data_IF_208620279594
#
_entry.id   IF_208620279594
#
_cell.length_a   1.000
_cell.length_b   1.000
_cell.length_c   1.000
_cell.angle_alpha   90.00
_cell.angle_beta   90.00
_cell.angle_gamma   90.00
#
_symmetry.space_group_name_H-M   'P 1'
#
loop_
_entity.id
_entity.type
_entity.pdbx_description
1 polymer ?
#
# COMPACT_ATOMS: atom_id res chain seq x y z
N UNK A 1 -3.15 28.22 -8.53
CA UNK A 1 -2.68 27.35 -7.70
C UNK A 1 -2.60 26.29 -8.45
N UNK A 2 -1.41 25.31 -8.59
CA UNK A 2 -1.59 24.06 -9.62
C UNK A 2 -2.15 23.27 -8.15
N UNK A 3 -3.23 22.86 -9.06
CA UNK A 3 -4.08 21.51 -8.45
C UNK A 3 -2.98 19.89 -8.32
N UNK A 4 -2.81 19.68 -7.10
CA UNK A 4 -1.88 18.84 -6.69
C UNK A 4 -2.63 17.12 -6.69
N UNK A 5 -2.37 16.14 -7.05
CA UNK A 5 -3.18 14.82 -7.58
C UNK A 5 -2.58 14.37 -6.03
N UNK A 6 -3.74 13.80 -5.12
CA UNK A 6 -3.64 12.85 -3.51
C UNK A 6 -3.68 11.42 -4.10
N UNK A 7 -2.42 10.81 -3.93
CA UNK A 7 -2.55 9.58 -3.94
C UNK A 7 -2.38 8.41 -2.99
N UNK A 8 -3.34 8.20 -2.25
CA UNK A 8 -3.24 7.20 -1.01
C UNK A 8 -3.29 5.49 -1.01
N UNK A 9 -2.63 5.25 0.33
CA UNK A 9 -2.53 3.75 -0.19
C UNK A 9 -3.27 3.36 1.81
N UNK A 10 -4.30 2.49 1.93
CA UNK A 10 -4.61 2.04 3.00
C UNK A 10 -5.64 0.39 3.34
N UNK A 11 -4.75 -0.22 4.13
CA UNK A 11 -5.22 -1.74 4.12
C UNK A 11 -6.36 -1.45 5.20
N UNK A 12 -7.78 -1.54 4.66
CA UNK A 12 -9.01 -1.11 5.14
C UNK A 12 -9.06 -2.58 6.63
N UNK A 13 -8.51 -3.92 5.95
CA UNK A 13 -8.69 -4.98 6.67
C UNK A 13 -10.12 -5.21 6.43
N UNK A 14 -10.56 -5.73 5.36
CA UNK A 14 -12.25 -5.79 5.12
C UNK A 14 -13.28 -4.62 5.21
N UNK A 15 -13.24 -4.59 3.90
CA UNK A 15 -13.88 -3.80 3.44
C UNK A 15 -15.67 -3.64 3.65
N UNK A 16 -16.34 -4.36 4.03
CA UNK A 16 -17.53 -4.25 4.00
C UNK A 16 -17.66 -3.92 6.02
N UNK A 17 -16.98 -4.53 6.63
CA UNK A 17 -16.84 -4.23 8.08
C UNK A 17 -16.04 -2.69 8.49
N UNK A 18 -15.78 -2.19 7.45
CA UNK A 18 -15.85 -0.69 7.31
C UNK A 18 -15.97 0.02 6.19
N UNK A 19 -16.94 -0.23 5.30
CA UNK A 19 -17.56 0.56 4.50
C UNK A 19 -17.86 2.22 5.10
N UNK A 20 -18.28 2.20 5.86
CA UNK A 20 -18.51 3.34 6.77
C UNK A 20 -17.43 4.51 6.85
N UNK A 21 -16.40 3.82 7.87
CA UNK A 21 -15.12 4.43 7.30
C UNK A 21 -14.73 4.85 6.53
N UNK A 22 -14.35 3.60 5.64
CA UNK A 22 -14.38 3.96 4.14
C UNK A 22 -14.97 5.14 3.38
N UNK A 23 -15.87 4.97 3.05
CA UNK A 23 -17.12 6.31 3.34
C UNK A 23 -16.85 7.52 3.57
N UNK A 24 -16.61 7.52 4.57
CA UNK A 24 -16.26 9.00 5.62
C UNK A 24 -15.07 9.43 5.29
N UNK A 25 -13.81 8.56 4.64
CA UNK A 25 -12.68 8.64 5.03
C UNK A 25 -12.31 9.43 3.28
N UNK A 26 -13.38 9.16 2.38
CA UNK A 26 -13.33 8.97 1.25
C UNK A 26 -13.53 10.21 0.74
N UNK A 27 -15.14 10.97 1.82
CA UNK A 27 -15.32 12.10 1.65
C UNK A 27 -14.38 13.72 2.08
N UNK A 28 -13.61 13.05 3.26
CA UNK A 28 -13.62 14.08 4.19
C UNK A 28 -11.73 14.37 3.68
N UNK A 29 -11.03 13.51 3.37
CA UNK A 29 -9.76 12.99 2.46
C UNK A 29 -9.83 13.29 1.42
N UNK A 30 -10.86 13.21 0.66
CA UNK A 30 -10.99 13.26 -0.90
C UNK A 30 -9.48 13.14 -1.69
N UNK A 31 -8.99 11.90 -1.67
CA UNK A 31 -8.09 11.39 -2.15
C UNK A 31 -8.46 11.32 -3.98
N UNK A 32 -7.83 11.52 -4.74
CA UNK A 32 -7.68 11.12 -6.52
C UNK A 32 -7.85 9.90 -6.32
N UNK A 33 -6.62 9.23 -6.43
CA UNK A 33 -6.94 7.37 -6.44
C UNK A 33 -6.35 7.09 -4.69
N UNK A 34 -7.22 6.06 -4.28
CA UNK A 34 -6.94 5.44 -3.38
C UNK A 34 -6.68 3.80 -3.56
N UNK A 35 -5.26 3.20 -3.01
CA UNK A 35 -5.09 2.34 -3.31
C UNK A 35 -5.34 1.41 -1.77
N UNK A 36 -6.54 0.21 -1.55
CA UNK A 36 -6.98 -0.65 -0.79
C UNK A 36 -6.20 -1.62 -0.82
N UNK A 37 -6.07 -2.28 0.35
CA UNK A 37 -5.57 -3.41 0.87
C UNK A 37 -6.77 -4.53 1.52
N UNK A 38 -5.87 -5.28 1.75
CA UNK A 38 -7.19 -6.83 2.40
C UNK A 38 -8.81 -6.33 2.23
N UNK A 39 -9.26 -6.03 1.34
CA UNK A 39 -10.61 -5.86 0.86
C UNK A 39 -11.25 -7.05 1.38
N UNK A 40 -10.71 -8.27 1.40
CA UNK A 40 -11.34 -9.58 1.72
C UNK A 40 -12.99 -9.79 1.10
N UNK A 41 -13.03 -9.50 0.06
CA UNK A 41 -14.44 -9.59 -0.92
C UNK A 41 -13.50 -10.01 -2.15
N UNK A 42 -14.40 -11.03 -2.80
CA UNK A 42 -14.56 -10.98 -4.07
C UNK A 42 -14.95 -9.94 -4.67
N UNK A 43 -14.74 -9.89 -6.35
CA UNK A 43 -15.00 -8.79 -6.80
C UNK A 43 -17.04 -8.38 -6.99
N UNK A 44 -17.72 -9.55 -7.13
CA UNK A 44 -18.78 -9.45 -7.36
C UNK A 44 -19.86 -8.94 -5.78
N UNK A 45 -18.91 -9.43 -5.15
CA UNK A 45 -19.35 -8.56 -3.72
C UNK A 45 -18.67 -7.44 -3.13
N UNK A 46 -18.22 -6.73 -3.73
CA UNK A 46 -17.59 -5.50 -3.66
C UNK A 46 -18.49 -4.23 -3.36
N UNK A 47 -18.48 -3.46 -2.28
CA UNK A 47 -19.50 -2.55 -2.19
C UNK A 47 -19.49 -1.58 -3.12
N UNK A 48 -19.45 -1.69 -4.39
CA UNK A 48 -19.02 -0.97 -5.27
C UNK A 48 -19.51 0.45 -5.84
N UNK A 49 -21.43 0.32 -5.34
CA UNK A 49 -22.60 1.01 -5.56
C UNK A 49 -22.02 2.28 -4.35
N UNK A 50 -21.84 2.01 -3.39
CA UNK A 50 -21.71 2.95 -2.14
C UNK A 50 -19.99 4.02 -2.37
N UNK A 51 -19.48 3.54 -3.36
CA UNK A 51 -18.29 4.16 -3.66
C UNK A 51 -18.56 4.70 -4.81
N UNK A 52 -18.95 4.21 -5.79
CA UNK A 52 -19.32 4.66 -6.70
C UNK A 52 -20.41 6.14 -6.72
N UNK A 53 -21.34 6.33 -5.76
CA UNK A 53 -22.10 7.28 -5.95
C UNK A 53 -21.37 8.26 -5.27
N UNK A 54 -20.19 8.50 -4.77
CA UNK A 54 -19.16 9.21 -3.95
C UNK A 54 -18.21 9.76 -5.00
N UNK A 55 -18.54 9.36 -6.27
CA UNK A 55 -17.68 9.73 -7.61
C UNK A 55 -16.58 8.67 -7.87
N UNK A 56 -16.41 7.76 -7.48
CA UNK A 56 -15.03 7.30 -7.46
C UNK A 56 -15.37 5.70 -8.86
N UNK A 57 -14.48 6.14 -9.35
CA UNK A 57 -14.41 4.50 -10.26
C UNK A 57 -13.92 3.32 -9.58
N UNK A 58 -14.42 2.08 -9.86
CA UNK A 58 -13.88 0.94 -8.76
C UNK A 58 -13.05 -0.21 -9.57
N UNK A 59 -12.10 -0.15 -9.46
CA UNK A 59 -11.08 -1.14 -9.60
C UNK A 59 -10.63 -2.12 -8.70
N UNK A 60 -11.10 -3.55 -8.98
CA UNK A 60 -10.88 -4.35 -7.57
C UNK A 60 -10.03 -6.16 -8.34
N UNK A 61 -9.37 -6.50 -7.64
CA UNK A 61 -8.60 -7.77 -7.47
C UNK A 61 -8.95 -8.74 -6.47
N UNK A 62 -10.13 -9.43 -6.23
CA UNK A 62 -10.88 -10.01 -5.33
C UNK A 62 -10.45 -11.45 -4.92
N UNK A 63 -10.54 -11.64 -3.56
CA UNK A 63 -10.14 -13.18 -3.08
C UNK A 63 -11.53 -13.22 -1.62
N UNK A 64 -12.14 -13.87 -1.42
CA UNK A 64 -13.02 -14.67 -0.60
C UNK A 64 -12.16 -14.94 0.32
N UNK A 65 -12.64 -13.99 1.52
CA UNK A 65 -12.29 -14.26 3.21
C UNK A 65 -11.00 -13.66 3.45
N UNK A 66 -10.10 -13.27 3.14
CA UNK A 66 -8.79 -12.67 3.17
C UNK A 66 -8.03 -12.50 1.80
N UNK A 67 -7.05 -11.38 2.01
CA UNK A 67 -6.70 -10.74 0.34
C UNK A 67 -6.91 -9.49 0.03
N UNK A 68 -6.97 -9.56 -1.20
CA UNK A 68 -8.08 -8.62 -2.07
C UNK A 68 -7.41 -7.32 -2.17
N UNK A 69 -7.67 -6.89 -3.09
CA UNK A 69 -6.55 -5.35 -3.61
C UNK A 69 -7.69 -4.21 -3.98
N UNK A 70 -7.67 -3.42 -4.28
CA UNK A 70 -8.22 -2.74 -5.09
C UNK A 70 -7.61 -1.03 -5.34
N UNK A 71 -8.46 -0.39 -6.47
CA UNK A 71 -7.84 0.90 -6.92
C UNK A 71 -9.19 1.76 -6.73
N UNK A 72 -9.36 3.04 -6.42
CA UNK A 72 -10.35 3.57 -6.39
C UNK A 72 -10.11 4.96 -6.97
N UNK A 73 -10.66 5.51 -7.94
CA UNK A 73 -10.38 6.75 -8.80
C UNK A 73 -11.08 7.39 -9.18
N UNK A 74 -10.99 9.03 -9.30
CA UNK A 74 -11.95 10.34 -9.37
C UNK A 74 -11.47 9.86 -11.07
N UNK A 75 -10.85 9.84 -11.52
CA UNK A 75 -11.00 9.21 -13.41
C UNK A 75 -10.69 7.93 -13.47
N UNK A 76 -11.13 7.57 -14.70
CA UNK A 76 -10.91 6.22 -14.99
C UNK A 76 -9.81 6.21 -15.80
N UNK A 77 -9.41 4.84 -14.97
CA UNK A 77 -8.18 4.23 -15.49
C UNK A 77 -8.18 3.96 -17.14
N UNK A 78 -7.21 4.20 -17.90
CA UNK A 78 -6.80 3.61 -19.51
C UNK A 78 -6.79 2.48 -19.54
N UNK A 79 -6.07 1.44 -18.66
CA UNK A 79 -5.33 0.32 -18.49
C UNK A 79 -5.39 -0.33 -16.97
N UNK A 80 -5.77 -1.63 -16.69
CA UNK A 80 -6.07 -2.04 -15.31
C UNK A 80 -5.16 -3.60 -15.64
N UNK A 81 -4.14 -3.87 -14.80
CA UNK A 81 -3.73 -5.23 -14.89
C UNK A 81 -3.65 -5.83 -13.28
N UNK A 82 -4.25 -7.10 -13.36
CA UNK A 82 -4.34 -7.57 -11.99
C UNK A 82 -3.40 -9.08 -12.23
N UNK A 83 -2.66 -9.33 -10.68
CA UNK A 83 -1.70 -10.06 -10.96
C UNK A 83 -0.23 -9.42 -10.58
N UNK A 84 0.63 -10.11 -9.92
CA UNK A 84 1.72 -9.59 -10.13
C UNK A 84 2.36 -10.85 -11.20
N UNK A 85 3.33 -10.17 -12.08
CA UNK A 85 3.95 -11.02 -13.25
C UNK A 85 4.73 -12.27 -12.65
N UNK A 86 5.51 -13.47 -13.11
CA UNK A 86 6.59 -13.83 -13.32
C UNK A 86 6.01 -15.17 -12.47
N UNK A 87 4.79 -15.79 -11.81
CA UNK A 87 4.45 -16.99 -11.99
C UNK A 87 2.82 -16.72 -11.55
N UNK A 88 2.47 -17.75 -13.27
CA UNK A 88 1.11 -17.85 -13.54
C UNK A 88 0.56 -18.86 -12.94
N UNK A 89 0.90 -19.51 -11.88
CA UNK A 89 0.67 -20.51 -10.46
C UNK A 89 -0.26 -19.32 -9.48
N UNK A 90 0.43 -18.38 -9.16
CA UNK A 90 0.03 -17.68 -8.31
C UNK A 90 -1.20 -16.94 -8.44
N UNK A 91 -2.22 -17.82 -7.51
CA UNK A 91 -3.50 -17.05 -7.65
C UNK A 91 -3.88 -16.11 -6.94
N UNK A 92 -3.17 -15.64 -5.71
CA UNK A 92 -3.52 -14.83 -5.04
C UNK A 92 -3.83 -13.33 -5.23
N UNK A 93 -4.67 -13.30 -4.75
CA UNK A 93 -4.99 -11.31 -4.79
C UNK A 93 -4.48 -10.36 -4.40
N UNK A 94 -3.08 -10.26 -5.03
CA UNK A 94 -2.16 -9.36 -4.21
C UNK A 94 -1.65 -8.28 -4.78
N UNK A 95 -1.92 -7.79 -6.24
CA UNK A 95 -1.71 -6.84 -7.21
C UNK A 95 -2.83 -6.39 -8.27
N UNK A 96 -3.20 -5.09 -8.28
CA UNK A 96 -3.31 -4.29 -9.09
C UNK A 96 -2.80 -3.17 -10.02
N UNK A 97 -2.55 -3.11 -10.77
CA UNK A 97 -1.71 -1.62 -11.02
C UNK A 97 -3.13 -0.71 -11.91
N UNK A 98 -3.30 0.33 -12.26
CA UNK A 98 -3.99 0.98 -12.85
C UNK A 98 -2.79 2.35 -13.96
N UNK A 99 -3.30 2.62 -14.70
CA UNK A 99 -2.94 2.95 -16.06
C UNK A 99 -3.43 4.59 -15.90
N UNK A 100 -2.62 5.97 -15.47
CA UNK A 100 -3.85 6.66 -15.94
C UNK A 100 -2.93 7.98 -16.73
N UNK A 101 -4.36 8.65 -17.41
CA UNK A 101 -3.74 9.98 -18.50
C UNK A 101 -3.88 11.07 -17.27
N UNK A 102 -2.80 11.41 -17.47
CA UNK A 102 -3.07 13.29 -16.26
C UNK A 102 -1.74 14.32 -17.44
N UNK A 103 -2.50 15.32 -16.96
CA UNK A 103 -1.42 16.56 -17.74
C UNK A 103 -0.36 16.93 -18.13
N UNK A 104 0.74 16.19 -17.61
CA UNK A 104 1.76 15.85 -17.42
C UNK A 104 2.51 14.52 -18.28
N UNK A 105 0.99 14.01 -18.61
CA UNK A 105 1.57 12.30 -19.22
C UNK A 105 0.98 11.20 -18.75
N UNK A 106 1.72 10.09 -18.35
CA UNK A 106 0.96 9.01 -18.11
C UNK A 106 1.55 8.83 -16.52
N UNK A 107 0.52 8.27 -15.56
CA UNK A 107 0.76 8.15 -14.54
C UNK A 107 0.85 6.53 -13.99
N UNK A 108 1.24 5.62 -13.46
CA UNK A 108 1.09 4.28 -13.08
C UNK A 108 1.09 4.08 -11.26
N UNK A 109 -0.67 3.53 -11.10
CA UNK A 109 -0.15 3.78 -9.18
C UNK A 109 -0.64 1.52 -9.42
N UNK A 110 -0.07 1.12 -8.58
CA UNK A 110 -0.04 0.12 -8.17
C UNK A 110 -0.30 -0.23 -6.50
N UNK A 111 -1.83 -0.75 -6.14
CA UNK A 111 -2.42 -1.37 -5.38
C UNK A 111 -1.69 -2.99 -4.92
N UNK A 112 -0.78 -2.92 -4.40
CA UNK A 112 -0.09 -3.94 -3.49
C UNK A 112 -0.45 -4.51 -1.95
N UNK A 113 -0.80 -5.95 -1.91
CA UNK A 113 -0.20 -6.45 -0.09
C UNK A 113 0.55 -7.47 -0.45
N UNK A 114 2.25 -7.24 -0.20
CA UNK A 114 3.00 -8.18 0.48
C UNK A 114 2.49 -8.94 1.38
N UNK A 115 3.35 -10.46 0.57
CA UNK A 115 2.40 -11.65 1.86
C UNK A 115 3.04 -11.39 3.00
N UNK A 116 2.58 -11.65 4.49
CA UNK A 116 3.14 -11.50 5.57
C UNK A 116 4.28 -12.22 5.88
N UNK A 117 4.53 -13.46 5.98
CA UNK A 117 5.37 -14.49 6.08
C UNK A 117 5.32 -15.26 7.21
N UNK A 118 4.45 -14.83 7.95
CA UNK A 118 4.79 -15.37 9.73
C UNK A 118 3.59 -16.96 9.96
N UNK A 119 4.60 -17.57 10.61
CA UNK A 119 5.65 -17.62 11.17
C UNK A 119 6.53 -17.79 10.05
N UNK A 120 8.10 -17.30 10.90
CA UNK A 120 9.15 -17.58 9.92
C UNK A 120 9.72 -18.77 9.52
N UNK A 121 9.39 -19.96 10.65
CA UNK A 121 9.93 -21.52 10.37
C UNK A 121 8.47 -22.04 9.23
N UNK A 122 7.93 -21.44 9.01
CA UNK A 122 6.72 -22.38 8.22
C UNK A 122 7.25 -22.45 6.94
N UNK A 123 7.62 -23.47 6.60
CA UNK A 123 7.84 -24.10 5.15
C UNK A 123 7.21 -23.38 3.60
N UNK A 124 6.43 -22.64 3.91
CA UNK A 124 5.81 -22.03 2.72
C UNK A 124 5.33 -21.18 2.90
N UNK A 125 5.21 -20.31 3.80
CA UNK A 125 4.86 -19.03 4.24
C UNK A 125 5.75 -17.75 3.99
N UNK A 126 7.06 -17.78 4.80
CA UNK A 126 8.26 -17.00 4.65
C UNK A 126 9.05 -17.22 3.12
N UNK A 127 8.93 -18.77 2.82
CA UNK A 127 9.73 -18.79 1.34
C UNK A 127 8.83 -17.97 -0.10
N UNK A 128 7.65 -18.01 0.34
CA UNK A 128 6.76 -17.70 -0.76
C UNK A 128 6.64 -15.72 -0.44
N UNK A 129 6.73 -15.32 1.13
CA UNK A 129 6.97 -13.98 0.61
C UNK A 129 8.24 -13.49 -0.14
N UNK A 130 9.58 -13.88 0.13
CA UNK A 130 10.78 -13.43 -0.34
C UNK A 130 10.70 -13.59 -1.93
N UNK A 131 9.84 -15.16 -2.19
CA UNK A 131 9.48 -15.47 -3.60
C UNK A 131 8.55 -13.99 -4.44
N UNK A 132 7.42 -13.53 -3.98
CA UNK A 132 6.92 -12.27 -4.52
C UNK A 132 7.82 -11.70 -4.26
N UNK A 133 8.71 -10.97 -3.06
CA UNK A 133 9.34 -9.67 -3.32
C UNK A 133 10.05 -9.91 -4.15
N UNK A 134 10.58 -10.97 -4.53
CA UNK A 134 11.82 -10.97 -5.78
C UNK A 134 11.06 -10.47 -7.15
N UNK A 135 10.19 -11.18 -7.51
CA UNK A 135 9.06 -10.50 -8.63
C UNK A 135 8.53 -9.25 -8.67
N UNK A 136 8.37 -8.40 -7.13
CA UNK A 136 8.41 -7.28 -7.29
C UNK A 136 8.99 -6.44 -7.76
N UNK A 137 10.36 -7.13 -7.37
CA UNK A 137 11.39 -6.48 -7.63
C UNK A 137 11.98 -6.17 -9.20
N UNK A 138 11.88 -7.65 -9.57
CA UNK A 138 12.09 -8.08 -11.45
C UNK A 138 10.41 -6.61 -12.24
N UNK A 139 9.57 -6.84 -11.42
CA UNK A 139 8.33 -6.08 -12.24
C UNK A 139 8.86 -5.00 -12.25
N UNK A 140 9.37 -4.10 -10.96
CA UNK A 140 9.93 -2.83 -11.12
C UNK A 140 10.91 -2.71 -11.91
N UNK A 141 11.78 -3.27 -11.95
CA UNK A 141 13.30 -2.93 -12.87
C UNK A 141 12.39 -3.00 -14.45
N UNK A 142 11.48 -4.12 -14.58
CA UNK A 142 11.43 -3.63 -16.01
C UNK A 142 10.27 -2.57 -16.37
N UNK A 143 9.68 -1.94 -14.89
CA UNK A 143 8.54 -1.03 -15.00
C UNK A 143 9.88 0.73 -15.32
N UNK A 144 11.12 0.53 -14.48
CA UNK A 144 11.32 1.66 -15.17
C UNK A 144 12.56 2.04 -15.93
N UNK A 145 12.20 0.87 -17.45
CA UNK A 145 12.65 0.94 -18.26
C UNK A 145 11.65 1.75 -19.41
N UNK A 146 10.26 2.53 -18.84
CA UNK A 146 9.37 2.98 -19.38
C UNK A 146 9.83 4.78 -19.35
N UNK A 147 10.26 5.20 -18.29
CA UNK A 147 10.51 6.43 -17.45
C UNK A 147 9.07 7.04 -17.54
N UNK A 148 8.17 6.17 -16.80
CA UNK A 148 7.30 7.13 -16.52
C UNK A 148 7.02 7.33 -15.12
N UNK A 149 6.22 7.96 -13.98
CA UNK A 149 6.16 8.25 -13.10
C UNK A 149 5.71 6.74 -12.98
N UNK A 150 5.84 6.13 -11.53
CA UNK A 150 5.13 4.62 -11.25
C UNK A 150 5.28 5.01 -9.54
N UNK A 151 4.29 4.69 -9.23
CA UNK A 151 3.85 4.90 -7.59
C UNK A 151 3.64 3.08 -7.33
N UNK A 152 4.34 2.43 -6.46
CA UNK A 152 4.23 1.49 -5.89
C UNK A 152 3.57 1.59 -4.47
N UNK A 153 2.42 1.48 -4.47
CA UNK A 153 1.80 1.83 -2.99
C UNK A 153 1.02 0.66 -2.26
N UNK A 154 0.99 0.35 -0.92
CA UNK A 154 0.48 -0.58 -0.22
C UNK A 154 0.81 -1.01 1.37
N UNK A 155 0.49 -1.79 1.55
CA UNK A 155 0.83 -2.76 2.43
C UNK A 155 2.21 -3.53 1.93
N UNK A 156 3.35 -3.25 2.83
CA UNK A 156 4.73 -4.32 2.72
C UNK A 156 4.56 -5.10 3.31
N UNK A 157 4.37 -5.27 4.36
CA UNK A 157 4.57 -6.29 5.52
C UNK A 157 5.95 -6.44 5.78
N UNK A 158 6.70 -5.30 5.72
CA UNK A 158 8.27 -4.63 5.70
C UNK A 158 8.35 -3.70 6.92
N UNK A 159 9.13 -4.22 8.20
CA UNK A 159 9.77 -2.48 8.90
C UNK A 159 10.99 -2.96 8.33
N UNK A 160 10.99 -1.79 7.37
CA UNK A 160 12.54 -0.93 7.10
C UNK A 160 13.80 -1.18 7.93
N UNK A 161 13.43 0.02 9.10
CA UNK A 161 14.59 0.59 9.76
C UNK A 161 13.78 -0.08 11.11
N UNK A 162 15.08 0.29 12.49
CA UNK A 162 14.91 -0.18 13.67
C UNK A 162 14.01 0.61 14.51
N UNK A 163 14.12 2.04 13.49
CA UNK A 163 13.40 3.55 13.99
C UNK A 163 11.65 2.99 13.52
N UNK A 164 11.53 2.30 12.73
CA UNK A 164 10.43 2.40 11.64
C UNK A 164 9.21 1.18 12.57
N UNK A 165 9.61 0.74 14.46
CA UNK A 165 8.98 -0.25 14.55
C UNK A 165 9.61 0.58 16.46
N UNK A 166 8.01 0.79 17.17
CA UNK A 166 7.99 0.75 18.61
C UNK A 166 9.16 0.47 19.64
N UNK A 167 9.96 -1.08 19.46
CA UNK A 167 11.20 -1.80 20.12
C UNK A 167 11.25 -2.61 18.79
N UNK A 168 12.64 -2.70 18.39
CA UNK A 168 12.85 -3.56 17.22
C UNK A 168 13.13 -4.84 17.82
N UNK A 169 13.36 -4.98 19.73
CA UNK A 169 13.52 -6.24 19.94
C UNK A 169 12.48 -6.91 19.90
N UNK A 170 11.02 -6.53 19.63
CA UNK A 170 10.31 -7.12 19.91
C UNK A 170 9.69 -8.03 18.38
N UNK A 171 10.71 -7.14 17.32
CA UNK A 171 10.71 -7.73 15.56
C UNK A 171 11.72 -8.94 15.81
N UNK A 172 12.32 -8.44 16.57
CA UNK A 172 13.76 -9.39 16.48
C UNK A 172 13.19 -11.13 16.09
N UNK A 173 13.36 -11.52 15.01
CA UNK A 173 12.88 -13.20 14.80
C UNK A 173 11.58 -12.84 13.72
N UNK A 174 10.65 -11.79 13.89
CA UNK A 174 9.45 -11.53 12.88
C UNK A 174 9.53 -11.55 11.78
N UNK A 175 8.78 -12.48 10.82
CA UNK A 175 9.01 -11.85 9.14
C UNK A 175 9.25 -10.59 8.59
N UNK A 176 8.41 -9.75 9.14
CA UNK A 176 8.54 -8.66 9.04
C UNK A 176 9.67 -7.62 8.98
N UNK A 177 10.51 -8.62 10.03
CA UNK A 177 11.94 -7.53 10.62
C UNK A 177 13.46 -8.50 10.19
N UNK A 178 13.05 -9.62 9.50
CA UNK A 178 14.01 -10.20 9.28
C UNK A 178 15.05 -9.70 8.33
N UNK A 179 16.50 -9.97 8.19
CA UNK A 179 17.47 -9.56 7.79
C UNK A 179 17.41 -9.58 6.14
N UNK A 180 16.44 -10.82 5.50
CA UNK A 180 16.74 -11.09 4.06
C UNK A 180 15.35 -10.35 3.75
N UNK A 181 14.11 -10.40 4.36
CA UNK A 181 13.07 -9.34 4.17
C UNK A 181 13.33 -7.31 3.53
N UNK A 182 14.16 -7.24 4.77
CA UNK A 182 14.60 -5.67 4.98
C UNK A 182 16.21 -5.87 3.47
N UNK A 183 16.29 -6.61 3.34
CA UNK A 183 17.38 -6.72 2.30
C UNK A 183 16.47 -6.61 0.86
N UNK A 184 15.57 -7.48 0.50
CA UNK A 184 14.73 -7.44 -0.62
C UNK A 184 13.87 -6.06 -0.54
N UNK A 185 13.48 -5.37 0.64
CA UNK A 185 13.16 -3.48 0.23
C UNK A 185 14.32 -3.16 -0.05
N UNK A 186 15.33 -3.11 0.81
CA UNK A 186 16.15 -2.37 -0.26
C UNK A 186 17.00 -2.70 -1.19
N UNK A 187 16.88 -4.31 -2.21
CA UNK A 187 17.16 -4.06 -3.54
C UNK A 187 15.88 -3.41 -4.21
N UNK A 188 14.84 -2.89 -3.98
CA UNK A 188 14.01 -2.07 -4.85
C UNK A 188 14.49 -0.69 -4.45
N UNK A 189 15.06 0.12 -3.45
CA UNK A 189 15.76 1.15 -3.23
C UNK A 189 17.00 1.01 -4.13
N UNK A 190 17.42 0.11 -4.26
CA UNK A 190 18.98 0.07 -4.97
C UNK A 190 18.82 -0.09 -6.96
N UNK A 191 17.38 -0.53 -6.94
CA UNK A 191 16.96 -0.08 -8.05
C UNK A 191 16.61 1.44 -8.36
N UNK A 192 16.53 2.04 -7.75
CA UNK A 192 16.23 3.97 -7.56
C UNK A 192 15.18 4.22 -7.25
N UNK A 193 14.07 3.12 -6.74
CA UNK A 193 13.06 3.93 -5.95
C UNK A 193 13.72 3.93 -4.72
N UNK A 194 12.30 5.49 -3.96
CA UNK A 194 12.70 6.38 -3.07
C UNK A 194 11.08 6.18 -2.28
N UNK A 195 11.28 5.62 -1.07
CA UNK A 195 10.42 5.83 0.09
C UNK A 195 10.16 7.15 0.17
N UNK A 196 8.64 7.15 -0.31
CA UNK A 196 8.31 8.94 -0.40
C UNK A 196 8.18 9.68 0.97
N UNK A 197 7.96 8.86 2.23
CA UNK A 197 8.02 9.22 3.85
C UNK A 197 9.42 9.60 4.00
N UNK A 198 10.58 9.00 3.75
CA UNK A 198 11.68 8.89 3.96
C UNK A 198 12.51 10.86 3.31
N UNK A 199 12.13 10.43 1.80
CA UNK A 199 12.58 11.39 1.33
C UNK A 199 11.84 12.74 1.80
N UNK A 200 10.97 12.93 2.61
CA UNK A 200 10.00 13.88 2.86
C UNK A 200 9.91 14.52 4.24
N UNK A 201 10.44 13.85 5.26
CA UNK A 201 10.20 13.31 6.96
C UNK A 201 11.18 12.41 7.60
N UNK A 202 12.32 13.15 7.79
CA UNK A 202 13.28 12.40 8.67
C UNK A 202 12.38 11.85 9.72
N UNK A 203 11.48 12.24 10.65
CA UNK A 203 10.73 12.20 11.67
C UNK A 203 10.78 10.09 12.19
N UNK A 204 11.25 9.97 12.78
CA UNK A 204 11.12 8.58 13.62
C UNK A 204 9.66 8.64 14.21
N UNK A 205 9.60 7.09 14.64
CA UNK A 205 7.90 6.64 15.34
C UNK A 205 7.24 6.92 14.77
N UNK A 206 6.98 7.53 13.19
CA UNK A 206 5.90 7.59 12.06
C UNK A 206 5.37 6.33 12.03
N UNK A 207 4.35 5.56 12.97
CA UNK A 207 3.77 4.61 12.10
C UNK A 207 2.62 4.48 11.33
N UNK A 208 2.57 3.16 10.56
CA UNK A 208 1.20 2.93 10.18
C UNK A 208 0.38 2.09 10.31
N UNK A 209 0.43 1.34 11.43
CA UNK A 209 -0.13 0.21 12.42
C UNK A 209 0.23 0.02 13.51
N UNK A 210 -1.39 -0.47 14.19
CA UNK A 210 -1.20 -0.67 15.54
C UNK A 210 -2.31 -1.67 15.89
N UNK A 211 -1.57 -3.09 16.35
CA UNK A 211 -2.33 -4.27 16.80
C UNK A 211 -3.44 -3.65 17.72
N UNK A 212 -4.51 -5.00 17.10
CA UNK A 212 -6.08 -4.30 18.20
C UNK A 212 -5.71 -4.76 19.99
N UNK A 213 -4.45 -5.55 19.80
CA UNK A 213 -4.02 -5.97 21.31
C UNK A 213 -3.06 -5.48 22.22
N UNK A 214 -3.17 -5.78 23.17
CA UNK A 214 -2.05 -5.42 24.46
C UNK A 214 -2.03 -3.88 24.26
N UNK A 215 -3.31 -3.01 23.70
CA UNK A 215 -3.05 -2.05 23.84
C UNK A 215 -2.21 -1.07 23.12
N UNK A 216 -1.91 -1.47 22.09
CA UNK A 216 -1.10 -0.94 21.36
C UNK A 216 -1.16 0.45 20.84
N UNK A 217 -2.79 1.00 20.12
CA UNK A 217 -2.77 2.17 20.21
C UNK A 217 -2.68 3.23 20.58
N UNK A 218 -3.46 2.90 22.11
CA UNK A 218 -3.03 4.49 23.27
C UNK A 218 -1.88 4.60 23.95
N UNK A 219 -0.78 2.83 23.98
CA UNK A 219 0.38 3.02 24.09
C UNK A 219 1.53 3.86 23.13
N UNK A 220 0.62 3.90 21.78
CA UNK A 220 1.44 3.90 20.38
C UNK A 220 2.52 3.24 20.45
N UNK A 221 2.44 1.59 20.84
CA UNK A 221 3.13 0.52 20.03
C UNK A 221 2.50 0.23 18.58
N UNK A 222 3.18 1.26 17.72
CA UNK A 222 3.61 1.27 16.17
C UNK A 222 4.60 0.63 15.63
N UNK A 223 4.41 0.29 13.85
CA UNK A 223 5.40 0.08 13.36
C UNK A 223 4.72 1.00 11.96
N UNK A 224 5.85 0.62 10.87
CA UNK A 224 5.61 1.44 9.66
C UNK A 224 5.78 0.29 8.82
N UNK A 225 4.78 -0.08 7.80
CA UNK A 225 5.02 -1.14 6.92
C UNK A 225 4.39 -1.14 6.02
N UNK A 226 2.89 0.12 5.86
CA UNK A 226 2.72 0.85 4.95
C UNK A 226 3.11 1.85 3.73
N UNK A 227 3.85 1.47 2.83
CA UNK A 227 4.88 2.30 1.48
C UNK A 227 4.31 3.12 0.11
N UNK A 228 4.79 4.24 -0.09
CA UNK A 228 4.62 4.31 -1.31
C UNK A 228 5.97 4.38 -1.75
N UNK A 229 6.80 3.76 -2.73
CA UNK A 229 7.70 3.82 -3.08
C UNK A 229 7.25 4.39 -4.75
N UNK A 230 8.71 5.43 -5.04
CA UNK A 230 8.36 6.00 -5.75
C UNK A 230 10.21 5.74 -6.67
N UNK A 231 9.15 5.56 -8.38
CA UNK A 231 10.25 5.27 -9.38
C UNK A 231 11.15 6.92 -9.26
N UNK A 232 12.21 7.34 -9.99
CA UNK A 232 12.56 8.44 -9.86
C UNK A 232 11.84 9.51 -10.51
N UNK A 233 10.85 9.41 -11.39
CA UNK A 233 10.31 10.04 -12.08
C UNK A 233 8.72 10.45 -10.95
N UNK A 234 8.30 9.46 -10.58
CA UNK A 234 7.39 9.87 -9.56
C UNK A 234 8.04 10.82 -8.10
N UNK A 235 9.20 10.34 -7.99
CA UNK A 235 9.85 11.00 -6.95
C UNK A 235 9.89 12.43 -7.34
N UNK A 236 10.33 13.19 -8.43
CA UNK A 236 10.33 14.28 -9.13
C UNK A 236 8.84 15.17 -8.70
N UNK A 237 8.06 14.37 -9.20
CA UNK A 237 6.84 14.87 -8.61
C UNK A 237 6.17 15.21 -7.08
N UNK A 238 6.75 14.21 -6.14
CA UNK A 238 6.29 14.28 -4.88
C UNK A 238 6.45 15.55 -4.52
N UNK A 239 5.50 16.27 -3.59
CA UNK A 239 4.88 17.60 -2.98
C UNK A 239 5.43 17.53 -1.47
N UNK A 240 4.41 16.13 -1.42
CA UNK A 240 4.21 15.80 0.43
C UNK A 240 3.67 14.47 0.94
N UNK A 241 3.93 14.08 1.96
CA UNK A 241 3.23 13.22 2.38
C UNK A 241 2.83 13.29 3.86
N UNK A 242 1.73 12.62 4.07
CA UNK A 242 0.81 12.49 5.40
C UNK A 242 0.15 11.07 5.79
N UNK A 243 0.61 10.77 7.10
CA UNK A 243 -0.33 9.66 7.85
C UNK A 243 -1.31 10.25 8.34
N UNK A 244 -2.42 9.50 8.02
CA UNK A 244 -3.72 10.07 8.37
C UNK A 244 -4.33 9.46 9.74
N UNK A 245 -3.62 9.53 10.26
CA UNK A 245 -3.53 8.69 12.06
C UNK A 245 -4.48 8.65 12.94
N UNK A 246 -5.33 10.04 12.41
CA UNK A 246 -6.46 10.34 13.33
C UNK A 246 -7.80 9.03 12.94
N UNK A 247 -7.57 8.46 11.89
CA UNK A 247 -8.67 7.73 11.27
C UNK A 247 -8.83 6.13 12.34
N UNK A 248 -7.68 5.87 12.79
CA UNK A 248 -7.14 5.00 13.65
C UNK A 248 -8.29 5.04 15.45
N UNK A 249 -8.62 6.57 15.65
CA UNK A 249 -9.39 6.83 16.56
C UNK A 249 -10.89 6.29 16.47
N UNK A 250 -11.13 6.16 14.85
CA UNK A 250 -12.81 5.87 14.49
C UNK A 250 -13.08 4.86 15.05
N UNK A 251 -14.35 4.66 15.08
CA UNK A 251 -15.33 3.27 15.65
C UNK A 251 -14.75 2.68 14.89
N UNK A 252 -14.20 1.38 15.36
CA UNK A 252 -14.53 0.05 14.30
C UNK A 252 -13.19 0.16 13.40
N UNK A 253 -12.16 0.77 13.52
CA UNK A 253 -11.08 1.35 13.00
C UNK A 253 -10.38 -0.11 11.96
N UNK A 254 -9.76 0.25 10.80
CA UNK A 254 -8.73 -0.94 10.23
C UNK A 254 -7.60 -0.67 11.86
N UNK A 255 -7.03 -1.74 11.55
CA UNK A 255 -5.43 -1.74 12.82
C UNK A 255 -4.35 -0.85 12.05
N UNK A 256 -4.34 -0.74 10.47
CA UNK A 256 -3.59 0.60 9.61
C UNK A 256 -4.17 1.88 9.56
N UNK A 257 -3.63 2.44 9.09
CA UNK A 257 -3.68 4.29 8.74
C UNK A 257 -3.55 4.51 7.33
N UNK A 258 -4.05 5.46 6.76
CA UNK A 258 -4.10 6.05 5.52
C UNK A 258 -3.06 6.60 5.24
N UNK A 259 -1.71 6.42 4.30
CA UNK A 259 -1.17 7.18 3.87
C UNK A 259 -0.80 8.00 2.44
N UNK A 260 -1.01 9.26 2.75
CA UNK A 260 -1.10 10.28 1.54
C UNK A 260 -0.08 10.56 1.02
N UNK A 261 0.10 10.53 -0.22
CA UNK A 261 1.09 11.28 -1.24
C UNK A 261 0.41 12.43 -2.05
N UNK A 262 1.04 13.37 -2.16
CA UNK A 262 0.63 14.97 -2.55
C UNK A 262 1.59 15.15 -3.78
N UNK A 263 1.13 15.12 -5.05
CA UNK A 263 1.81 14.71 -6.49
C UNK A 263 1.50 16.34 -7.32
N UNK A 264 2.74 16.71 -7.73
CA UNK A 264 2.18 17.93 -8.94
C UNK A 264 2.38 17.08 -10.18
N UNK A 265 1.19 16.98 -10.79
CA UNK A 265 0.94 16.08 -12.52
C UNK A 265 0.72 17.43 -13.30
#
# INVERSE_FOLDING_TARGET
MDELMKIATWNINGVKARLENLCQWLKDSDPDIACLQEIKSVDELFPRLEIEELGYHVETHGQKGFNGVAILSKMKPDEVNRGLPGDDEDQQARFIEGVFSVPTGVIRVVSLYLPNGNPPDDPIKYPYKLSWMQRLNAFAAERLAFEEPLILAGDYNVIPEPFDCHDPKVWEGDALFLPQTRQSFRQLEALGFTDALRMTNDSEKTYTFWDYQAGAWPKNNGIRIDHLMLSPEAADLLVSIEVEKHVRAWEKPSDHVPVCGYFKV
#
